data_IF_191052793530
#
_entry.id   IF_191052793530
#
_cell.length_a   1.000
_cell.length_b   1.000
_cell.length_c   1.000
_cell.angle_alpha   90.00
_cell.angle_beta   90.00
_cell.angle_gamma   90.00
#
_symmetry.space_group_name_H-M   'P 1'
#
loop_
_entity.id
_entity.type
_entity.pdbx_description
1 polymer ?
#
# COMPACT_ATOMS: atom_id res chain seq x y z
N UNK A 1 -14.04 1.82 4.45
CA UNK A 1 -15.05 1.66 4.93
C UNK A 1 -14.76 1.12 6.70
N UNK A 2 -13.98 0.23 7.21
CA UNK A 2 -13.92 -0.35 8.20
C UNK A 2 -13.00 0.60 9.47
N UNK A 3 -12.26 1.01 8.99
CA UNK A 3 -11.05 2.16 9.57
C UNK A 3 -12.06 3.57 10.14
N UNK A 4 -11.42 4.08 11.32
CA UNK A 4 -11.62 5.33 11.78
C UNK A 4 -9.89 5.87 11.88
N UNK A 5 -9.91 6.77 12.41
CA UNK A 5 -9.20 7.50 12.61
C UNK A 5 -8.00 7.31 13.95
N UNK A 6 -6.81 7.00 13.39
CA UNK A 6 -6.03 6.52 14.77
C UNK A 6 -5.70 4.82 14.43
N UNK A 7 -6.69 4.22 13.73
CA UNK A 7 -6.74 3.13 13.61
C UNK A 7 -5.28 2.33 12.78
N UNK A 8 -4.70 1.06 12.92
CA UNK A 8 -3.95 0.24 12.95
C UNK A 8 -4.72 -0.97 12.02
N UNK A 9 -4.07 -0.81 11.09
CA UNK A 9 -4.60 -2.42 9.83
C UNK A 9 -3.18 -3.18 10.02
N UNK A 10 -3.48 -4.11 10.77
CA UNK A 10 -2.41 -5.47 10.27
C UNK A 10 -2.64 -5.90 9.33
N UNK A 11 -1.59 -6.12 8.29
CA UNK A 11 -1.57 -6.91 7.31
C UNK A 11 -0.77 -8.22 7.69
N UNK A 12 -1.45 -9.48 8.43
CA UNK A 12 -0.98 -11.08 8.47
C UNK A 12 0.20 -11.23 7.90
N UNK A 13 0.84 -12.25 7.90
CA UNK A 13 1.94 -13.04 7.46
C UNK A 13 0.94 -14.13 6.24
N UNK A 14 1.80 -13.47 5.14
CA UNK A 14 1.31 -14.59 4.29
C UNK A 14 1.45 -13.56 3.06
N UNK A 15 0.51 -13.99 1.87
CA UNK A 15 0.56 -13.42 0.61
C UNK A 15 -1.00 -12.73 0.46
N UNK A 16 -1.18 -11.72 0.14
CA UNK A 16 -2.41 -10.98 0.25
C UNK A 16 -2.91 -10.60 -1.59
N UNK A 17 -3.94 -10.73 -1.90
CA UNK A 17 -4.37 -10.29 -3.29
C UNK A 17 -4.74 -9.25 -3.41
N UNK A 18 -4.70 -7.67 -3.79
CA UNK A 18 -4.61 -6.79 -4.07
C UNK A 18 -5.71 -6.33 -4.82
N UNK A 19 -6.92 -7.40 -5.27
CA UNK A 19 -7.85 -7.38 -5.52
C UNK A 19 -8.38 -6.63 -6.87
N UNK A 20 -7.43 -6.60 -7.42
CA UNK A 20 -7.66 -5.28 -8.81
C UNK A 20 -8.23 -4.18 -9.01
N UNK A 21 -8.22 -3.68 -7.27
CA UNK A 21 -8.64 -2.22 -6.66
C UNK A 21 -8.14 -1.74 -6.32
N UNK A 22 -7.83 0.01 -6.05
CA UNK A 22 -7.66 0.51 -5.23
C UNK A 22 -8.35 0.26 -3.55
N UNK A 23 -7.03 0.17 -2.39
CA UNK A 23 -7.47 0.33 -1.43
C UNK A 23 -7.35 2.26 -0.93
N UNK A 24 -8.76 3.00 -0.93
CA UNK A 24 -8.34 4.16 -0.72
C UNK A 24 -8.21 4.28 0.65
N UNK A 25 -7.27 5.25 1.01
CA UNK A 25 -6.85 5.27 2.75
C UNK A 25 -7.15 6.92 2.76
N UNK A 26 -8.34 7.36 3.05
CA UNK A 26 -9.00 8.58 3.41
C UNK A 26 -9.18 9.06 4.88
N UNK A 27 -8.34 7.65 5.65
CA UNK A 27 -8.26 8.31 6.60
C UNK A 27 -6.92 8.17 7.68
N UNK A 28 -6.55 9.10 9.09
CA UNK A 28 -5.31 8.89 9.39
C UNK A 28 -5.36 7.96 10.39
N UNK A 29 -4.46 6.55 9.51
CA UNK A 29 -4.06 5.12 9.86
C UNK A 29 -2.55 4.57 9.60
N UNK A 30 -2.62 3.51 10.46
CA UNK A 30 -1.37 3.02 10.69
C UNK A 30 -1.84 1.79 9.77
N UNK A 31 -1.02 1.36 7.82
CA UNK A 31 -1.06 0.32 7.92
C UNK A 31 0.39 -0.37 7.79
N UNK A 32 0.01 -1.52 8.09
CA UNK A 32 1.43 -2.22 8.63
C UNK A 32 1.79 -3.51 7.93
N UNK A 33 2.49 -4.30 8.06
CA UNK A 33 2.68 -5.78 7.63
C UNK A 33 3.62 -6.60 9.21
N UNK A 34 2.84 -7.41 8.89
CA UNK A 34 3.36 -8.19 10.74
C UNK A 34 4.83 -9.19 10.53
N UNK A 35 5.56 -8.79 11.41
CA UNK A 35 6.80 -9.72 11.11
C UNK A 35 7.60 -8.87 10.76
N UNK A 36 8.50 -9.62 10.39
CA UNK A 36 10.18 -9.24 8.87
C UNK A 36 9.53 -8.82 7.49
N UNK A 37 10.16 -7.98 7.22
CA UNK A 37 9.73 -7.09 5.70
C UNK A 37 9.89 -8.47 5.12
N UNK A 38 8.78 -8.19 3.95
CA UNK A 38 8.62 -10.08 3.25
C UNK A 38 7.80 -10.77 4.03
N UNK A 39 7.77 -10.55 4.91
CA UNK A 39 7.04 -11.72 5.64
C UNK A 39 5.20 -11.54 5.44
N UNK A 40 5.02 -10.12 5.06
CA UNK A 40 3.53 -9.87 4.77
C UNK A 40 3.87 -9.01 3.07
N UNK A 41 3.27 -9.83 2.29
CA UNK A 41 3.45 -9.75 0.88
C UNK A 41 2.02 -8.72 -0.13
N UNK A 42 1.95 -8.21 -0.72
CA UNK A 42 0.48 -7.80 -1.15
C UNK A 42 0.79 -8.22 -3.11
N UNK A 43 0.66 -8.81 -3.96
CA UNK A 43 0.33 -9.39 -5.16
C UNK A 43 -0.53 -8.72 -5.58
N UNK A 44 -0.02 -7.93 -6.45
CA UNK A 44 -1.62 -6.81 -7.24
C UNK A 44 -0.93 -6.63 -8.51
N UNK A 45 -1.42 -7.29 -9.81
CA UNK A 45 -1.69 -7.24 -10.84
C UNK A 45 -3.15 -5.98 -11.46
N UNK A 46 -2.87 -4.85 -11.43
CA UNK A 46 -3.47 -3.84 -11.68
C UNK A 46 -3.04 -2.88 -12.44
N UNK A 47 -4.11 -2.04 -13.39
CA UNK A 47 -3.70 -0.89 -13.66
C UNK A 47 -4.51 0.94 -12.71
N UNK A 48 -4.83 -0.10 -11.60
CA UNK A 48 -4.53 0.99 -10.33
C UNK A 48 -3.83 0.75 -9.15
N UNK A 49 -3.65 2.18 -8.73
CA UNK A 49 -2.68 1.83 -7.74
C UNK A 49 -3.21 0.94 -5.98
N UNK A 50 -2.13 0.46 -5.80
CA UNK A 50 -2.77 -0.84 -4.53
C UNK A 50 -3.26 -0.03 -3.65
N UNK A 51 -2.33 1.50 -3.04
CA UNK A 51 -2.68 2.35 -2.00
C UNK A 51 -2.86 3.29 -2.71
N UNK A 52 -4.07 4.29 -2.53
CA UNK A 52 -4.75 5.55 -2.87
C UNK A 52 -4.79 6.67 -2.00
N UNK A 53 -3.68 7.10 -1.44
CA UNK A 53 -3.63 7.97 -0.48
C UNK A 53 -4.21 9.67 -0.62
N UNK A 54 -5.04 10.18 0.30
CA UNK A 54 -5.36 11.41 0.41
C UNK A 54 -5.33 11.87 1.58
N UNK A 55 -5.50 11.42 2.87
CA UNK A 55 -4.90 12.04 3.89
C UNK A 55 -3.59 11.47 4.54
N UNK A 56 -2.94 11.88 5.61
CA UNK A 56 -2.03 11.42 6.36
C UNK A 56 -2.25 9.99 6.68
N UNK A 57 -1.23 9.39 5.98
CA UNK A 57 -0.92 8.23 7.02
C UNK A 57 0.30 7.40 7.03
N UNK A 58 0.43 6.10 7.53
CA UNK A 58 1.48 5.43 7.59
C UNK A 58 1.33 4.05 7.00
N UNK A 59 2.19 3.80 6.08
CA UNK A 59 2.65 2.30 5.35
C UNK A 59 3.79 1.91 6.24
N UNK A 60 3.91 0.99 6.91
CA UNK A 60 5.31 0.31 7.10
C UNK A 60 5.23 -0.81 6.96
N UNK A 61 6.52 -1.80 6.62
CA UNK A 61 6.69 -2.81 6.80
C UNK A 61 5.99 -3.95 5.39
N UNK A 62 5.42 -3.35 4.54
CA UNK A 62 4.57 -3.77 3.25
C UNK A 62 5.73 -4.09 2.22
N UNK A 63 5.58 -5.35 1.74
CA UNK A 63 6.38 -6.01 0.39
C UNK A 63 5.28 -5.89 -0.57
N UNK A 64 5.35 -5.25 -1.52
CA UNK A 64 4.67 -4.79 -2.52
C UNK A 64 4.99 -5.71 -3.89
N UNK A 65 4.52 -6.34 -4.86
CA UNK A 65 4.90 -6.92 -5.85
C UNK A 65 3.66 -6.20 -6.83
N UNK A 66 4.01 -5.36 -7.67
CA UNK A 66 2.89 -4.78 -8.12
C UNK A 66 3.31 -4.48 -9.86
N UNK A 67 2.18 -5.38 -10.32
CA UNK A 67 2.74 -5.20 -12.17
C UNK A 67 0.99 -4.13 -12.56
N UNK A 68 1.37 -3.65 -13.80
CA UNK A 68 0.37 -2.96 -14.01
C UNK A 68 1.37 -1.38 -14.84
N UNK A 69 0.37 -0.97 -15.22
CA UNK A 69 0.41 0.65 -15.79
C UNK A 69 0.09 1.87 -15.15
N UNK A 70 0.35 1.47 -13.52
CA UNK A 70 0.02 2.39 -12.49
C UNK A 70 1.13 2.63 -11.30
N UNK A 71 0.70 3.33 -10.38
CA UNK A 71 1.90 3.16 -9.64
C UNK A 71 1.43 2.56 -8.60
N UNK A 72 2.09 1.69 -7.52
CA UNK A 72 1.84 1.01 -6.30
C UNK A 72 1.06 1.16 -5.41
N UNK A 73 1.58 2.96 -5.29
CA UNK A 73 0.85 3.77 -4.56
C UNK A 73 1.01 5.22 -4.72
N UNK A 74 -0.27 6.03 -4.87
CA UNK A 74 -0.54 7.43 -5.71
C UNK A 74 -1.43 7.71 -4.44
N UNK A 75 -0.20 9.03 -4.25
CA UNK A 75 -0.47 10.40 -3.04
C UNK A 75 -1.13 11.35 -3.67
N UNK A 76 -2.83 11.51 -3.62
CA UNK A 76 -3.39 12.23 -3.95
C UNK A 76 -3.32 13.52 -2.93
N UNK A 77 -2.74 14.59 -3.79
CA UNK A 77 -3.00 16.36 -3.15
C UNK A 77 -1.04 16.15 -2.59
N UNK A 78 -0.08 15.53 -3.08
CA UNK A 78 0.98 15.85 -2.89
C UNK A 78 1.80 15.87 -1.29
N UNK A 79 2.70 17.16 -0.92
CA UNK A 79 3.31 16.88 0.04
C UNK A 79 2.10 17.71 1.12
N UNK A 80 1.18 18.41 1.10
CA UNK A 80 -0.09 18.58 2.03
C UNK A 80 -0.64 17.11 2.92
N UNK A 81 -0.37 15.84 2.16
CA UNK A 81 -1.06 14.67 2.63
C UNK A 81 -0.25 14.04 3.82
N UNK A 82 1.08 14.18 3.45
CA UNK A 82 2.33 13.97 4.46
C UNK A 82 2.09 12.85 4.57
N UNK A 83 1.95 12.02 3.67
CA UNK A 83 2.05 10.34 4.10
C UNK A 83 3.59 9.65 4.30
N UNK A 84 3.44 9.23 5.56
CA UNK A 84 5.11 8.44 5.98
C UNK A 84 4.96 6.67 5.35
N UNK A 85 5.89 6.49 4.16
CA UNK A 85 6.05 5.39 3.58
C UNK A 85 7.41 4.84 4.61
N UNK A 86 7.61 3.96 4.98
CA UNK A 86 8.94 3.35 6.09
C UNK A 86 8.72 2.10 5.67
N UNK A 87 9.87 1.64 5.74
CA UNK A 87 10.50 0.14 5.88
C UNK A 87 9.81 -0.56 4.91
N UNK A 88 9.46 -0.37 3.58
CA UNK A 88 8.64 -0.89 2.36
C UNK A 88 9.30 -1.52 1.11
N UNK A 89 8.73 -2.05 0.50
CA UNK A 89 9.65 -2.71 -0.75
C UNK A 89 8.49 -2.52 -1.75
N UNK A 90 8.85 -2.31 -2.96
CA UNK A 90 8.28 -2.15 -3.97
C UNK A 90 8.56 -2.93 -4.96
N UNK A 91 8.28 -3.73 -5.38
CA UNK A 91 8.94 -4.35 -6.80
C UNK A 91 7.85 -4.59 -7.77
N UNK A 92 8.58 -4.98 -9.10
CA UNK A 92 7.53 -4.91 -10.25
C UNK A 92 8.60 -5.93 -10.90
N UNK A 93 7.91 -7.38 -10.75
CA UNK A 93 8.10 -8.88 -10.91
C UNK A 93 7.89 -8.88 -12.39
N UNK A 94 6.53 -8.10 -12.59
CA UNK A 94 5.81 -8.93 -14.27
C UNK A 94 6.11 -7.61 -15.23
N UNK A 95 7.71 -7.30 -15.70
CA UNK A 95 8.19 -6.47 -16.55
C UNK A 95 7.75 -5.44 -16.89
N UNK A 96 6.32 -4.75 -16.71
CA UNK A 96 5.31 -3.65 -16.77
C UNK A 96 4.66 -3.45 -15.73
N UNK A 97 5.55 -2.01 -14.51
CA UNK A 97 5.34 -1.45 -13.92
C UNK A 97 6.09 0.01 -13.69
N UNK A 98 5.04 0.28 -12.82
CA UNK A 98 5.50 2.35 -12.87
C UNK A 98 6.17 1.58 -10.45
N UNK A 99 6.71 2.11 -10.69
CA UNK A 99 7.32 1.75 -8.95
C UNK A 99 7.12 3.48 -8.54
#
# INVERSE_FOLDING_TARGET
DACEDGDVVLLLRGIHNGLGQACLVDKRILIRGEGALKEATVDCRSNVPLFRVTRPCVIQNVDVDFTGFSQAIHVEGGDAVDALIENCRIKASGDDGIC
#
